data_IF_814763086226
#
_entry.id   IF_814763086226
#
_cell.length_a   1.000
_cell.length_b   1.000
_cell.length_c   1.000
_cell.angle_alpha   90.00
_cell.angle_beta   90.00
_cell.angle_gamma   90.00
#
_symmetry.space_group_name_H-M   'P 1'
#
loop_
_entity.id
_entity.type
_entity.pdbx_description
1 polymer ?
#
# COMPACT_ATOMS: atom_id res chain seq x y z
N UNK A 1 -15.75 -9.01 -26.91
CA UNK A 1 -15.34 -7.83 -26.45
C UNK A 1 -14.85 -8.03 -24.52
N UNK A 2 -14.08 -8.44 -24.42
CA UNK A 2 -13.49 -8.27 -22.97
C UNK A 2 -11.88 -8.23 -22.88
N UNK A 3 -11.33 -7.47 -23.72
CA UNK A 3 -9.88 -7.01 -23.87
C UNK A 3 -9.62 -5.82 -23.23
N UNK A 4 -9.80 -5.55 -22.12
CA UNK A 4 -9.71 -4.48 -21.74
C UNK A 4 -9.14 -4.47 -20.13
N UNK A 5 -8.07 -3.76 -19.38
CA UNK A 5 -7.45 -3.80 -18.32
C UNK A 5 -6.93 -4.70 -17.79
N UNK A 6 -6.40 -5.25 -18.00
CA UNK A 6 -4.87 -6.46 -17.91
C UNK A 6 -3.76 -5.70 -17.96
N UNK A 7 -3.62 -4.34 -18.90
CA UNK A 7 -2.88 -3.80 -19.14
C UNK A 7 -1.82 -3.09 -17.71
N UNK A 8 -0.57 -3.99 -17.44
CA UNK A 8 0.27 -3.43 -16.38
C UNK A 8 -0.64 -2.31 -15.31
N UNK A 9 -1.14 -3.29 -14.21
CA UNK A 9 -0.94 -2.26 -12.81
C UNK A 9 0.49 -2.03 -12.53
N UNK A 10 0.83 -1.31 -12.68
CA UNK A 10 2.10 -0.65 -12.12
C UNK A 10 1.73 0.03 -11.21
N UNK A 11 1.86 -1.03 -9.87
CA UNK A 11 1.27 -0.72 -8.64
C UNK A 11 2.56 0.37 -8.33
N UNK A 12 2.50 1.40 -8.12
CA UNK A 12 3.34 2.20 -8.06
C UNK A 12 2.99 2.75 -6.69
N UNK A 13 1.92 2.73 -5.70
CA UNK A 13 1.78 3.01 -4.81
C UNK A 13 1.02 1.17 -3.96
N UNK A 14 1.20 1.13 -2.78
CA UNK A 14 0.61 -0.06 -2.19
C UNK A 14 -0.11 0.92 -0.60
N UNK A 15 -1.07 0.37 -0.09
CA UNK A 15 -1.60 1.06 0.99
C UNK A 15 -0.99 -0.55 1.82
N UNK A 16 -0.63 -0.41 3.29
CA UNK A 16 -0.71 -1.52 3.98
C UNK A 16 -0.69 -1.61 5.10
N UNK A 17 -1.63 -1.95 5.98
CA UNK A 17 -2.30 -1.93 7.45
C UNK A 17 -0.52 -1.82 8.43
N UNK A 18 -0.70 -0.98 9.00
CA UNK A 18 0.03 -0.39 9.68
C UNK A 18 0.10 -1.70 11.24
N UNK A 19 -0.94 -2.18 11.29
CA UNK A 19 -1.16 -3.51 11.65
C UNK A 19 -0.54 -4.96 11.93
N UNK A 20 0.11 -4.94 10.72
CA UNK A 20 0.51 -6.09 10.10
C UNK A 20 2.24 -4.98 9.59
N UNK A 21 3.02 -5.83 10.70
CA UNK A 21 4.61 -5.36 11.10
C UNK A 21 5.09 -6.35 9.05
N UNK A 22 5.19 -7.57 9.52
CA UNK A 22 4.99 -8.53 8.67
C UNK A 22 5.36 -7.74 7.14
N UNK A 23 3.84 -7.07 7.08
CA UNK A 23 3.46 -7.00 5.43
C UNK A 23 4.42 -5.26 5.19
N UNK A 24 4.59 -4.48 6.63
CA UNK A 24 5.43 -3.37 6.04
C UNK A 24 6.81 -3.98 5.37
N UNK A 25 7.50 -4.80 6.27
CA UNK A 25 8.53 -5.66 6.12
C UNK A 25 8.87 -6.26 4.67
N UNK A 26 7.86 -6.72 4.39
CA UNK A 26 7.82 -7.23 3.04
C UNK A 26 8.18 -6.16 1.65
N UNK A 27 7.56 -5.41 1.50
CA UNK A 27 7.47 -4.06 0.80
C UNK A 27 8.56 -3.52 0.86
N UNK A 28 8.73 -2.93 2.08
CA UNK A 28 10.25 -2.40 2.51
C UNK A 28 11.66 -3.05 1.37
N UNK A 29 11.14 -4.70 1.69
CA UNK A 29 12.45 -4.92 1.27
C UNK A 29 12.13 -5.01 -0.43
N UNK A 30 11.33 -5.17 -1.38
CA UNK A 30 10.08 -5.17 -2.45
C UNK A 30 11.11 -4.01 -3.28
N UNK A 31 11.52 -3.26 -2.14
CA UNK A 31 12.11 -1.59 -2.52
C UNK A 31 10.78 -0.09 -2.69
N UNK A 32 9.87 -0.70 -2.17
CA UNK A 32 8.58 0.11 -1.43
C UNK A 32 8.89 1.10 -0.41
N UNK A 33 9.03 2.65 -0.36
CA UNK A 33 9.20 3.71 0.45
C UNK A 33 7.70 4.10 1.44
N UNK A 34 7.76 3.89 2.62
CA UNK A 34 6.64 4.45 3.00
C UNK A 34 6.90 6.21 2.88
N UNK A 35 5.66 6.81 2.34
CA UNK A 35 5.51 8.35 2.06
C UNK A 35 4.61 8.90 3.14
N UNK A 36 3.30 8.35 3.67
CA UNK A 36 2.60 8.80 4.16
C UNK A 36 1.97 7.85 5.42
N UNK A 37 1.49 7.92 6.01
CA UNK A 37 1.28 7.64 7.68
C UNK A 37 -0.39 8.01 7.84
N UNK A 38 -1.39 7.38 7.57
CA UNK A 38 -2.97 8.57 8.59
C UNK A 38 -2.75 7.39 9.73
N UNK A 39 -2.92 8.42 10.95
CA UNK A 39 -3.47 7.46 12.36
C UNK A 39 -4.82 6.60 12.53
N UNK A 40 -5.79 7.33 11.48
CA UNK A 40 -6.92 6.36 11.53
C UNK A 40 -7.42 6.23 9.96
N UNK A 41 -8.67 5.24 9.91
CA UNK A 41 -8.65 4.66 8.26
C UNK A 41 -9.69 5.84 7.79
N UNK A 42 -10.64 5.08 6.80
CA UNK A 42 -11.44 6.22 6.03
C UNK A 42 -13.11 5.74 6.76
N UNK A 43 -13.05 4.62 7.44
CA UNK A 43 -14.24 4.22 8.45
C UNK A 43 -14.21 5.06 9.91
N UNK A 44 -12.91 5.87 10.09
CA UNK A 44 -12.72 6.41 11.66
C UNK A 44 -11.99 5.57 12.69
N UNK A 45 -11.99 4.36 12.39
CA UNK A 45 -11.32 3.12 13.12
C UNK A 45 -10.10 3.83 13.38
N UNK A 46 -9.36 3.40 14.60
CA UNK A 46 -7.96 3.63 14.33
C UNK A 46 -6.83 2.14 13.97
N UNK A 47 -6.69 2.27 12.78
CA UNK A 47 -6.12 1.39 11.56
C UNK A 47 -5.20 2.34 10.86
N UNK A 48 -3.69 2.07 11.69
CA UNK A 48 -2.80 2.82 11.04
C UNK A 48 -2.42 2.48 9.32
N UNK A 49 -2.94 3.64 8.29
CA UNK A 49 -2.48 2.86 6.93
C UNK A 49 -0.75 3.80 6.58
N UNK A 50 -0.44 2.76 6.19
CA UNK A 50 0.83 2.70 5.40
C UNK A 50 0.71 2.87 4.01
N UNK A 51 1.17 4.48 3.89
CA UNK A 51 0.79 4.12 1.98
C UNK A 51 2.56 4.24 1.67
N UNK A 52 3.17 3.45 1.14
CA UNK A 52 4.04 2.73 0.11
C UNK A 52 4.11 2.73 -1.16
N UNK A 53 5.26 3.72 -1.72
CA UNK A 53 5.41 3.93 -3.36
C UNK A 53 6.87 3.28 -3.74
N UNK A 54 6.36 2.58 -4.62
CA UNK A 54 7.60 1.21 -5.60
C UNK A 54 8.22 3.03 -6.34
N UNK A 55 9.58 3.19 -5.78
CA UNK A 55 10.62 4.46 -6.53
C UNK A 55 10.63 4.31 -7.53
#
# INVERSE_FOLDING_TARGET
MAEYAAGRFSIREVTVNGLNPQAAGFYRHTGFETYKRTALNESCDPYPLLYMRLK
#
